data_IF_709291866338
#
_entry.id   IF_709291866338
#
_cell.length_a   1.000
_cell.length_b   1.000
_cell.length_c   1.000
_cell.angle_alpha   90.00
_cell.angle_beta   90.00
_cell.angle_gamma   90.00
#
_symmetry.space_group_name_H-M   'P 1'
#
loop_
_entity.id
_entity.type
_entity.pdbx_description
1 polymer ?
#
# COMPACT_ATOMS: atom_id res chain seq x y z
N UNK A 1 9.95 19.87 -24.05
CA UNK A 1 9.56 19.74 -22.75
C UNK A 1 9.59 18.11 -22.13
N UNK A 2 10.60 17.70 -21.00
CA UNK A 2 10.27 16.27 -20.61
C UNK A 2 8.94 16.37 -19.88
N UNK A 3 8.26 15.68 -20.34
CA UNK A 3 6.71 15.11 -19.21
C UNK A 3 7.47 14.41 -18.23
N UNK A 4 6.73 15.33 -17.38
CA UNK A 4 6.99 14.57 -15.47
C UNK A 4 6.37 13.26 -15.50
N UNK A 5 7.87 12.15 -15.49
CA UNK A 5 6.82 10.54 -15.21
C UNK A 5 6.88 10.38 -13.77
N UNK A 6 5.98 9.41 -13.37
CA UNK A 6 5.87 9.05 -12.05
C UNK A 6 6.45 7.67 -12.39
N UNK A 7 7.52 7.02 -11.48
CA UNK A 7 7.97 5.83 -11.69
C UNK A 7 7.92 5.39 -10.34
N UNK A 8 7.64 3.71 -10.25
CA UNK A 8 7.49 2.60 -9.26
C UNK A 8 8.37 1.66 -9.48
N UNK A 9 9.46 0.76 -9.50
CA UNK A 9 10.15 0.20 -9.96
C UNK A 9 10.18 0.46 -11.49
N UNK A 10 9.57 -0.76 -12.23
CA UNK A 10 9.59 -0.93 -13.82
C UNK A 10 8.50 -0.11 -14.52
N UNK A 11 7.52 0.40 -13.25
CA UNK A 11 6.40 0.93 -13.97
C UNK A 11 6.69 2.55 -14.32
N UNK A 12 6.44 3.06 -15.43
CA UNK A 12 6.65 4.45 -15.62
C UNK A 12 5.44 5.08 -16.00
N UNK A 13 4.91 5.95 -15.75
CA UNK A 13 3.75 6.57 -15.83
C UNK A 13 3.76 7.91 -16.49
N UNK A 14 3.57 8.65 -17.66
CA UNK A 14 3.59 9.95 -17.87
C UNK A 14 2.37 10.97 -17.29
N UNK A 15 2.64 12.23 -16.73
CA UNK A 15 1.76 12.98 -16.81
C UNK A 15 0.35 12.81 -17.08
N UNK A 16 -0.84 12.79 -16.69
CA UNK A 16 -2.24 12.68 -16.93
C UNK A 16 -2.34 11.02 -17.52
N UNK A 17 -1.90 9.61 -17.23
CA UNK A 17 -1.50 8.76 -17.19
C UNK A 17 -2.34 7.76 -16.23
N UNK A 18 -2.08 6.40 -16.40
CA UNK A 18 -2.50 5.44 -15.98
C UNK A 18 -2.13 3.89 -16.31
N UNK A 19 -1.68 4.03 -15.18
CA UNK A 19 -0.90 2.11 -15.59
C UNK A 19 -0.82 1.28 -14.84
N UNK A 20 -1.26 -0.28 -14.74
CA UNK A 20 -1.48 -1.41 -14.00
C UNK A 20 -0.13 -1.95 -14.32
N UNK A 21 0.18 -2.86 -12.88
CA UNK A 21 1.68 -3.95 -13.45
C UNK A 21 1.79 -4.34 -12.22
N UNK A 22 2.95 -4.96 -11.73
CA UNK A 22 3.28 -5.59 -10.61
C UNK A 22 4.74 -4.47 -10.17
N UNK A 23 4.68 -5.11 -8.44
CA UNK A 23 5.36 -4.70 -7.39
C UNK A 23 6.09 -5.70 -7.23
N UNK A 24 7.97 -6.46 -7.78
CA UNK A 24 8.01 -7.62 -7.55
C UNK A 24 9.06 -7.38 -6.49
N UNK A 25 8.62 -8.33 -5.61
CA UNK A 25 9.24 -8.21 -4.10
C UNK A 25 10.52 -9.27 -3.78
N UNK A 26 10.40 -10.36 -4.68
CA UNK A 26 11.54 -11.27 -4.56
C UNK A 26 11.14 -12.79 -5.20
N UNK A 27 12.54 -13.09 -5.98
CA UNK A 27 12.48 -14.54 -6.68
C UNK A 27 11.95 -15.94 -5.96
N UNK A 28 11.25 -16.45 -6.06
CA UNK A 28 11.51 -17.90 -5.40
C UNK A 28 11.04 -19.01 -6.49
N UNK A 29 11.78 -20.12 -6.41
CA UNK A 29 11.73 -21.31 -6.80
C UNK A 29 10.44 -21.59 -8.35
N UNK A 30 9.05 -20.97 -7.31
CA UNK A 30 8.06 -21.34 -7.81
C UNK A 30 7.38 -19.62 -9.17
N UNK A 31 8.70 -19.20 -9.09
CA UNK A 31 8.19 -17.68 -9.92
C UNK A 31 8.28 -16.54 -9.03
N UNK A 32 8.20 -15.44 -9.22
CA UNK A 32 8.71 -14.28 -8.49
C UNK A 32 7.28 -13.92 -7.54
N UNK A 33 7.56 -13.49 -6.50
CA UNK A 33 6.92 -13.19 -5.72
C UNK A 33 6.60 -11.45 -5.71
N UNK A 34 4.94 -11.66 -6.34
CA UNK A 34 4.76 -9.84 -6.85
C UNK A 34 3.43 -9.66 -6.19
N UNK A 35 3.31 -7.87 -5.88
CA UNK A 35 2.09 -7.37 -5.47
C UNK A 35 1.53 -6.79 -6.28
N UNK A 36 0.47 -6.80 -6.98
CA UNK A 36 -0.43 -5.95 -7.95
C UNK A 36 -0.57 -4.29 -7.63
N UNK A 37 -0.37 -3.74 -8.48
CA UNK A 37 -0.44 -1.92 -8.15
C UNK A 37 -1.07 -1.39 -9.96
N UNK A 38 -1.51 -0.03 -9.30
CA UNK A 38 -1.81 1.10 -10.42
C UNK A 38 -1.29 2.24 -9.76
N UNK A 39 -0.81 2.87 -10.56
CA UNK A 39 -0.24 3.76 -10.35
C UNK A 39 -0.91 4.99 -11.75
N UNK A 40 -1.03 6.19 -10.93
CA UNK A 40 -1.87 7.61 -11.35
C UNK A 40 -0.87 8.17 -11.18
N UNK A 41 -0.87 8.65 -12.23
CA UNK A 41 0.00 10.37 -12.41
C UNK A 41 -1.03 11.57 -12.67
N UNK A 42 -1.97 12.26 -12.05
CA UNK A 42 -2.74 13.20 -12.48
C UNK A 42 -2.13 14.39 -13.26
N UNK A 43 -3.30 15.07 -13.74
CA UNK A 43 -2.63 16.16 -14.77
C UNK A 43 -2.34 17.14 -14.35
N UNK A 44 -3.11 17.73 -12.86
CA UNK A 44 -2.49 18.52 -11.96
C UNK A 44 -1.26 18.32 -10.95
N UNK A 45 -0.17 19.30 -10.40
CA UNK A 45 0.42 19.02 -9.44
C UNK A 45 -0.36 19.06 -8.02
N UNK A 46 0.28 18.16 -7.18
CA UNK A 46 -0.30 18.24 -5.95
C UNK A 46 0.45 16.44 -5.00
N UNK A 47 -0.07 16.36 -3.46
CA UNK A 47 0.80 15.15 -3.46
C UNK A 47 0.35 13.78 -3.78
N UNK A 48 1.23 13.05 -3.31
CA UNK A 48 1.11 11.63 -3.66
C UNK A 48 0.18 10.78 -2.27
N UNK A 49 -0.74 10.59 -2.85
CA UNK A 49 -1.11 9.39 -1.99
C UNK A 49 -1.04 7.64 -1.99
N UNK A 50 -0.87 6.72 -1.44
CA UNK A 50 -1.12 6.00 -1.41
C UNK A 50 -2.47 4.89 -0.70
N UNK A 51 -3.13 4.42 -1.51
CA UNK A 51 -3.67 3.58 -1.10
C UNK A 51 -3.73 2.22 -1.01
N UNK A 52 -3.72 1.23 -0.38
CA UNK A 52 -3.40 -0.25 0.11
C UNK A 52 -4.58 -0.92 0.79
N UNK A 53 -4.95 -2.01 0.57
CA UNK A 53 -5.61 -2.80 1.26
C UNK A 53 -5.17 -4.64 1.28
N UNK A 54 -5.60 -5.09 1.95
CA UNK A 54 -4.79 -6.87 2.18
C UNK A 54 -3.82 -6.88 2.74
N UNK A 55 -3.70 -5.99 3.96
CA UNK A 55 -2.53 -6.65 4.46
C UNK A 55 -2.88 -7.84 5.60
N UNK A 56 -4.30 -8.17 5.99
CA UNK A 56 -4.92 -9.78 6.31
C UNK A 56 -5.53 -9.65 4.99
N UNK A 57 -5.02 -11.19 4.80
CA UNK A 57 -5.81 -12.51 3.87
C UNK A 57 -7.51 -12.35 3.79
N UNK A 58 -7.99 -12.31 5.06
CA UNK A 58 -9.63 -12.21 5.10
C UNK A 58 -10.35 -11.12 5.01
N UNK A 59 -9.73 -9.55 5.00
CA UNK A 59 -10.18 -8.42 4.96
C UNK A 59 -10.32 -8.03 3.58
N UNK A 60 -11.59 -8.56 3.02
CA UNK A 60 -12.13 -8.38 1.22
C UNK A 60 -12.45 -6.57 1.16
N UNK A 61 -12.89 -6.16 2.01
CA UNK A 61 -13.39 -4.80 2.18
C UNK A 61 -12.42 -3.57 1.41
N UNK A 62 -11.40 -3.96 1.91
CA UNK A 62 -10.43 -3.03 1.66
C UNK A 62 -10.33 -3.40 0.21
N UNK A 63 -9.45 -4.50 -0.23
CA UNK A 63 -9.13 -5.26 -1.52
C UNK A 63 -10.56 -4.55 -2.49
N UNK A 64 -11.52 -4.94 -2.20
CA UNK A 64 -12.44 -4.48 -3.23
C UNK A 64 -12.93 -2.98 -3.55
N UNK A 65 -12.42 -2.05 -2.07
CA UNK A 65 -12.74 -0.99 -2.78
C UNK A 65 -11.26 -0.30 -3.76
N UNK A 66 -10.07 -0.93 -2.78
CA UNK A 66 -9.03 -0.46 -4.31
C UNK A 66 -9.32 -0.67 -5.72
N UNK A 67 -9.67 -1.82 -5.60
CA UNK A 67 -10.49 -2.49 -7.58
C UNK A 67 -10.75 -1.44 -7.66
N UNK A 68 -12.13 -1.15 -7.14
CA UNK A 68 -13.31 -0.14 -7.51
C UNK A 68 -12.39 1.02 -7.76
N UNK A 69 -11.79 1.85 -6.80
CA UNK A 69 -11.46 2.73 -7.46
C UNK A 69 -9.58 3.14 -8.16
N UNK A 70 -9.48 1.71 -8.49
CA UNK A 70 -8.46 1.45 -10.09
C UNK A 70 -9.24 1.51 -11.67
N UNK A 71 -10.57 1.77 -11.52
CA UNK A 71 -11.42 1.44 -12.91
C UNK A 71 -11.51 3.11 -12.12
N UNK A 72 -12.24 3.94 -10.77
CA UNK A 72 -13.27 4.97 -11.26
C UNK A 72 -12.32 6.31 -11.44
N UNK A 73 -10.79 5.79 -10.72
CA UNK A 73 -10.13 7.43 -10.75
C UNK A 73 -9.65 7.93 -12.52
N UNK A 74 -9.77 8.62 -12.96
CA UNK A 74 -9.42 9.37 -14.14
C UNK A 74 -8.28 10.21 -13.71
N UNK A 75 -6.78 10.07 -14.71
CA UNK A 75 -6.13 10.69 -14.44
C UNK A 75 -5.82 12.32 -14.60
N UNK A 76 -7.18 12.56 -15.62
CA UNK A 76 -7.18 13.91 -16.21
C UNK A 76 -8.20 14.84 -15.30
N UNK A 77 -8.67 14.35 -14.41
CA UNK A 77 -9.35 14.69 -13.16
C UNK A 77 -8.47 14.69 -11.64
N UNK A 78 -7.26 14.50 -12.02
CA UNK A 78 -6.77 14.23 -10.37
C UNK A 78 -5.36 15.55 -10.60
N UNK A 79 -5.34 16.00 -9.19
CA UNK A 79 -4.26 16.73 -9.08
C UNK A 79 -3.31 15.95 -8.41
N UNK A 80 -2.42 15.91 -8.37
CA UNK A 80 -1.41 14.71 -8.14
C UNK A 80 -1.16 13.56 -8.51
N UNK A 81 -0.79 12.27 -7.61
CA UNK A 81 -0.18 11.13 -7.92
C UNK A 81 -1.01 10.05 -6.97
N UNK A 82 -1.56 9.10 -7.38
CA UNK A 82 -2.14 7.91 -6.84
C UNK A 82 -1.54 6.86 -6.97
N UNK A 83 -1.04 5.94 -5.88
CA UNK A 83 -0.28 4.66 -5.81
C UNK A 83 -1.97 3.59 -5.03
N UNK A 84 -2.35 2.57 -5.92
CA UNK A 84 -3.36 1.98 -5.27
C UNK A 84 -3.10 0.18 -5.32
N UNK A 85 -2.64 -0.12 -4.27
CA UNK A 85 -2.35 -1.51 -4.29
C UNK A 85 -3.47 -2.37 -3.26
N UNK A 86 -4.17 -2.75 -4.06
CA UNK A 86 -5.44 -4.09 -3.62
C UNK A 86 -5.40 -4.89 -2.72
N UNK A 87 -3.91 -5.66 -2.98
CA UNK A 87 -3.21 -6.35 -2.03
C UNK A 87 -1.80 -6.45 -1.56
N UNK A 88 -1.53 -6.27 -0.72
CA UNK A 88 -0.17 -6.23 -0.10
C UNK A 88 0.53 -7.43 -0.08
N UNK A 89 -0.45 -8.31 1.29
CA UNK A 89 -0.04 -9.60 1.39
C UNK A 89 -1.01 -10.63 0.45
N UNK A 90 -0.30 -10.75 -0.77
CA UNK A 90 -0.82 -11.45 -1.92
C UNK A 90 -1.23 -13.33 -1.43
N UNK A 91 0.35 -13.86 0.17
CA UNK A 91 0.47 -14.91 0.24
C UNK A 91 -0.94 -15.21 1.12
N UNK A 92 -1.38 -14.53 2.19
CA UNK A 92 -1.97 -14.00 3.49
C UNK A 92 -3.17 -14.79 2.39
N UNK A 93 -3.37 -13.52 1.42
CA UNK A 93 -5.14 -13.74 0.84
C UNK A 93 -5.62 -15.34 -0.05
N UNK A 94 -4.39 -15.46 -0.96
CA UNK A 94 -4.80 -17.16 -1.45
C UNK A 94 -4.66 -17.98 -0.39
N UNK A 95 -4.15 -18.07 0.52
CA UNK A 95 -4.36 -19.17 2.09
C UNK A 95 -5.57 -18.73 2.56
N UNK A 96 -6.23 -17.43 1.99
CA UNK A 96 -6.95 -17.05 3.27
C UNK A 96 -6.63 -17.15 4.96
N UNK A 97 -5.27 -16.63 5.14
CA UNK A 97 -5.09 -16.47 6.69
C UNK A 97 -5.21 -15.40 6.70
N UNK A 98 -5.90 -15.46 7.91
CA UNK A 98 -6.69 -14.09 8.58
C UNK A 98 -5.24 -13.09 9.18
N UNK A 99 -4.52 -13.25 9.84
CA UNK A 99 -3.39 -12.54 10.34
C UNK A 99 -2.25 -12.75 9.93
N UNK A 100 -1.02 -12.00 9.78
CA UNK A 100 -0.23 -12.51 9.38
C UNK A 100 0.38 -13.16 7.91
N UNK A 101 1.38 -13.68 7.77
CA UNK A 101 1.93 -14.20 6.48
C UNK A 101 2.17 -15.75 6.41
N UNK A 102 1.24 -16.55 5.94
CA UNK A 102 1.17 -18.02 6.31
C UNK A 102 2.80 -18.71 5.97
N UNK A 103 3.84 -18.41 5.65
CA UNK A 103 5.34 -18.58 5.84
C UNK A 103 5.89 -18.28 6.86
N UNK A 104 5.80 -17.32 7.10
CA UNK A 104 6.68 -16.57 8.08
C UNK A 104 6.09 -16.22 9.75
N UNK A 105 4.17 -16.59 9.55
CA UNK A 105 3.95 -16.04 10.49
C UNK A 105 3.98 -14.57 11.04
N UNK A 106 4.22 -13.93 10.48
CA UNK A 106 4.39 -12.17 11.03
C UNK A 106 3.45 -11.48 10.09
N UNK A 107 2.72 -11.17 11.25
CA UNK A 107 1.90 -9.54 10.98
C UNK A 107 2.81 -8.47 9.93
N UNK A 108 1.81 -8.48 8.65
CA UNK A 108 2.83 -7.13 8.25
C UNK A 108 2.75 -5.44 8.77
N UNK A 109 1.72 -5.65 9.41
CA UNK A 109 1.59 -4.25 9.92
C UNK A 109 3.03 -3.61 10.56
N UNK A 110 3.66 -5.21 11.60
CA UNK A 110 4.96 -5.02 12.18
C UNK A 110 6.20 -4.70 11.87
N UNK A 111 6.04 -4.84 10.49
CA UNK A 111 7.34 -5.04 9.52
C UNK A 111 7.60 -4.14 8.63
N UNK A 112 7.23 -3.19 8.88
CA UNK A 112 7.28 -1.60 8.28
C UNK A 112 8.20 -0.61 8.82
N UNK A 113 8.56 -1.32 9.66
CA UNK A 113 10.22 -0.59 10.33
C UNK A 113 11.45 -1.08 9.76
N UNK A 114 11.84 0.21 9.38
CA UNK A 114 13.32 0.25 8.33
C UNK A 114 14.42 -1.04 8.59
N UNK A 115 14.47 -0.67 9.93
CA UNK A 115 15.76 -0.69 10.47
C UNK A 115 15.07 -2.20 11.93
N UNK A 116 14.42 -2.81 12.11
CA UNK A 116 14.36 -3.89 12.90
C UNK A 116 15.38 -4.54 12.25
N UNK A 117 16.45 -4.82 13.28
CA UNK A 117 17.51 -5.84 13.41
C UNK A 117 17.23 -7.17 13.05
N UNK A 118 17.36 -7.64 11.35
CA UNK A 118 16.87 -9.28 11.48
C UNK A 118 18.19 -9.41 12.62
N UNK A 119 17.56 -9.90 13.62
CA UNK A 119 18.16 -11.21 14.10
C UNK A 119 18.64 -12.44 13.41
N UNK A 120 19.84 -12.87 13.13
CA UNK A 120 20.35 -13.72 11.99
C UNK A 120 21.21 -13.43 10.98
N UNK A 121 21.99 -14.61 10.71
CA UNK A 121 22.37 -14.28 9.25
C UNK A 121 21.78 -14.82 8.15
N UNK A 122 20.45 -14.99 7.96
CA UNK A 122 19.68 -15.25 7.29
C UNK A 122 19.35 -14.34 6.28
N UNK A 123 18.61 -14.99 5.15
CA UNK A 123 18.06 -13.63 4.10
C UNK A 123 16.66 -13.44 5.23
N UNK A 124 16.34 -12.09 5.04
CA UNK A 124 15.31 -11.80 5.62
C UNK A 124 13.62 -11.99 5.43
N UNK A 125 13.28 -12.64 5.91
CA UNK A 125 11.51 -13.12 6.15
C UNK A 125 10.57 -12.64 5.24
N UNK A 126 9.97 -13.51 4.67
CA UNK A 126 9.13 -12.84 3.44
C UNK A 126 8.48 -11.49 3.81
N UNK A 127 7.59 -11.73 5.41
CA UNK A 127 7.00 -10.27 5.52
C UNK A 127 7.92 -9.06 5.24
N UNK A 128 9.34 -9.66 5.54
CA UNK A 128 9.80 -8.21 5.86
C UNK A 128 10.20 -7.60 4.46
N UNK A 129 10.46 -8.29 3.41
CA UNK A 129 10.66 -8.23 2.59
C UNK A 129 9.64 -7.53 1.49
N UNK A 130 7.99 -7.68 2.07
CA UNK A 130 7.18 -7.13 1.36
C UNK A 130 7.23 -5.67 2.21
N UNK A 131 7.68 -5.53 3.20
CA UNK A 131 7.12 -4.31 4.14
C UNK A 131 8.43 -2.99 3.38
N UNK A 132 9.20 -4.08 3.29
CA UNK A 132 10.42 -3.28 3.26
C UNK A 132 10.58 -2.75 1.43
N UNK A 133 9.96 -3.73 0.51
CA UNK A 133 10.14 -3.09 -0.58
C UNK A 133 8.64 -2.55 -0.59
N UNK A 134 7.65 -2.82 -0.60
CA UNK A 134 6.45 -1.38 -0.39
C UNK A 134 6.45 -0.08 -0.05
N UNK A 135 7.33 -0.40 1.47
CA UNK A 135 7.73 0.93 1.72
C UNK A 135 8.60 1.70 0.67
N UNK A 136 9.78 1.05 0.24
CA UNK A 136 10.39 1.70 -0.74
C UNK A 136 10.64 2.45 -1.96
N UNK A 137 9.52 1.57 -2.89
CA UNK A 137 8.84 1.86 -4.31
C UNK A 137 7.73 2.61 -4.09
N UNK A 138 6.78 2.63 -2.50
CA UNK A 138 5.87 3.31 -2.95
C UNK A 138 5.45 4.46 -1.84
N UNK A 139 5.76 3.91 -0.39
CA UNK A 139 5.16 4.38 0.75
C UNK A 139 6.03 5.56 0.69
N UNK A 140 7.56 5.63 1.14
CA UNK A 140 8.02 6.61 0.75
C UNK A 140 8.22 7.47 -0.51
N UNK A 141 7.74 7.60 -1.15
CA UNK A 141 7.41 8.27 -2.29
C UNK A 141 5.70 9.10 -2.23
N UNK A 142 4.97 8.98 -0.92
CA UNK A 142 3.85 9.59 -0.77
C UNK A 142 4.19 10.30 0.66
N UNK A 143 3.24 11.50 0.38
CA UNK A 143 2.45 12.04 1.40
C UNK A 143 2.10 11.73 2.10
N UNK A 144 0.80 10.91 1.72
CA UNK A 144 -0.64 10.42 2.76
C UNK A 144 -0.26 9.16 1.81
N UNK A 145 -1.03 8.05 2.99
CA UNK A 145 -1.56 6.70 3.27
C UNK A 145 -2.65 6.52 3.95
N UNK A 146 -3.40 6.05 2.90
CA UNK A 146 -5.10 5.32 3.58
C UNK A 146 -4.24 3.66 3.50
N UNK A 147 -4.90 3.05 4.31
CA UNK A 147 -4.43 1.76 4.62
C UNK A 147 -5.78 1.14 4.98
N UNK A 148 -6.63 0.69 4.11
CA UNK A 148 -7.89 -0.10 4.41
C UNK A 148 -8.24 -1.42 4.54
N UNK A 149 -8.70 -1.11 5.81
CA UNK A 149 -9.16 -2.89 6.49
C UNK A 149 -10.45 -2.89 6.74
N UNK A 150 -10.63 -4.25 6.97
CA UNK A 150 -12.16 -4.61 7.55
C UNK A 150 -12.23 -5.65 8.60
N UNK A 151 -13.13 -6.35 9.10
CA UNK A 151 -13.54 -7.23 9.44
C UNK A 151 -13.19 -8.49 8.96
N UNK A 152 -12.07 -9.42 9.86
CA UNK A 152 -11.92 -10.87 9.26
C UNK A 152 -13.71 -11.54 8.46
N UNK A 153 -13.46 -12.81 8.38
CA UNK A 153 -14.55 -13.26 7.64
C UNK A 153 -15.94 -13.40 8.45
N UNK A 154 -15.13 -13.59 9.93
CA UNK A 154 -16.61 -13.90 10.99
C UNK A 154 -16.69 -12.47 11.84
N UNK A 155 -16.04 -10.99 11.53
CA UNK A 155 -16.25 -10.19 12.25
C UNK A 155 -17.13 -9.07 11.55
N UNK A 156 -18.02 -8.38 12.31
CA UNK A 156 -18.71 -7.48 12.59
C UNK A 156 -18.09 -6.06 13.22
N UNK A 157 -17.47 -5.10 12.03
CA UNK A 157 -16.57 -4.33 12.77
C UNK A 157 -17.06 -3.45 12.45
N UNK A 158 -17.79 -2.22 13.43
CA UNK A 158 -17.65 -0.62 13.55
C UNK A 158 -16.69 -0.28 12.44
N UNK A 159 -17.54 0.75 11.50
CA UNK A 159 -16.90 1.83 10.88
C UNK A 159 -16.35 3.05 11.43
N UNK A 160 -15.04 2.74 10.94
CA UNK A 160 -13.90 4.03 12.06
C UNK A 160 -12.73 3.66 11.34
N UNK A 161 -12.29 5.32 11.41
CA UNK A 161 -10.60 5.90 11.23
C UNK A 161 -9.96 6.18 12.11
N UNK A 162 -8.37 5.22 12.38
CA UNK A 162 -7.74 5.77 12.80
C UNK A 162 -6.73 6.35 12.54
N UNK A 163 -5.76 7.35 13.30
CA UNK A 163 -4.80 7.80 12.29
C UNK A 163 -3.56 8.01 13.92
N UNK A 164 -2.44 7.93 13.06
CA UNK A 164 -1.39 8.29 13.79
C UNK A 164 -0.79 9.77 14.28
N UNK A 165 -0.67 9.65 15.62
CA UNK A 165 -0.26 11.12 15.71
C UNK A 165 1.41 10.49 16.37
N UNK A 166 2.44 11.33 16.15
CA UNK A 166 3.54 11.45 16.17
C UNK A 166 3.93 11.98 17.94
N UNK A 167 3.26 13.14 18.00
CA UNK A 167 3.92 14.16 19.34
C UNK A 167 4.46 14.69 19.29
N UNK A 168 5.49 14.78 17.83
CA UNK A 168 6.64 15.52 18.03
C UNK A 168 6.26 16.91 16.39
N UNK A 169 6.03 16.23 16.00
CA UNK A 169 5.18 17.14 14.19
C UNK A 169 4.22 17.39 14.38
N UNK A 170 3.75 18.86 15.09
CA UNK A 170 2.01 19.17 14.94
C UNK A 170 1.81 18.91 13.87
N UNK A 171 2.25 19.38 12.23
CA UNK A 171 2.40 19.79 11.09
C UNK A 171 1.17 18.09 10.70
N UNK A 172 2.01 17.33 10.75
CA UNK A 172 1.91 16.27 10.35
C UNK A 172 0.80 15.62 10.90
N UNK A 173 0.57 15.72 12.40
CA UNK A 173 -0.18 15.24 13.26
C UNK A 173 -1.99 16.23 13.07
N UNK A 174 -2.01 17.30 12.56
CA UNK A 174 -3.21 17.87 12.34
C UNK A 174 -3.25 17.80 10.92
N UNK A 175 -2.76 17.06 9.84
CA UNK A 175 -2.96 16.73 8.33
C UNK A 175 -3.41 15.42 8.34
N UNK A 176 -2.78 14.09 9.46
CA UNK A 176 -3.32 12.97 9.85
C UNK A 176 -4.88 13.41 10.21
N UNK A 177 -5.14 14.09 11.16
CA UNK A 177 -6.45 14.32 12.14
C UNK A 177 -7.07 14.95 10.85
N UNK A 178 -7.27 15.93 9.75
CA UNK A 178 -8.00 16.16 8.73
C UNK A 178 -8.03 15.08 7.51
N UNK A 179 -7.02 14.49 7.23
CA UNK A 179 -7.41 13.38 6.57
C UNK A 179 -8.35 12.07 7.13
N UNK A 180 -8.38 12.01 8.00
CA UNK A 180 -9.09 11.12 9.02
C UNK A 180 -10.53 11.42 8.68
N UNK A 181 -10.85 12.78 9.36
CA UNK A 181 -12.17 13.34 8.99
C UNK A 181 -12.80 13.16 8.05
N UNK A 182 -11.84 13.73 6.81
CA UNK A 182 -12.72 14.10 5.71
C UNK A 182 -12.87 12.62 5.12
N UNK A 183 -12.13 11.75 5.47
CA UNK A 183 -12.25 10.16 5.61
C UNK A 183 -13.76 9.34 5.63
N UNK A 184 -14.37 9.98 6.86
CA UNK A 184 -15.31 8.91 8.21
C UNK A 184 -15.46 9.81 9.40
#
# INVERSE_FOLDING_TARGET
MSQEVMKVQDIEVPKGGKKQGYLRISERPAGAHQIPLTVINGVGDGPTLVINGGEHGSEYHGPAACLRLQTELNPKKINGKVIIVPMVNTLAFETRWMHGNPIDYRDLTGCYVPEIQRGGSGPPLISYQVATTFYREALSKAQYRLNLHGGDLEEDVMEGTMYGRTGVDEKRDNDNLALARNFG
#
